data_IF_402168570431
#
_entry.id   IF_402168570431
#
_cell.length_a   1.000
_cell.length_b   1.000
_cell.length_c   1.000
_cell.angle_alpha   90.00
_cell.angle_beta   90.00
_cell.angle_gamma   90.00
#
_symmetry.space_group_name_H-M   'P 1'
#
loop_
_entity.id
_entity.type
_entity.pdbx_description
1 polymer ?
#
# COMPACT_ATOMS: atom_id res chain seq x y z
N UNK A 1 -12.08 -13.56 -29.09
CA UNK A 1 -11.29 -13.70 -28.02
C UNK A 1 -9.86 -14.09 -28.39
N UNK A 2 -8.68 -13.99 -28.74
CA UNK A 2 -7.71 -14.64 -28.23
C UNK A 2 -6.51 -14.56 -27.38
N UNK A 3 -6.79 -15.63 -26.14
CA UNK A 3 -6.21 -15.54 -24.99
C UNK A 3 -4.71 -16.48 -24.83
N UNK A 4 -3.83 -15.54 -24.89
CA UNK A 4 -2.33 -16.12 -24.62
C UNK A 4 -2.13 -16.32 -23.56
N UNK A 5 -1.69 -17.47 -23.25
CA UNK A 5 -1.35 -18.15 -21.50
C UNK A 5 -0.12 -18.51 -21.40
N UNK A 6 0.72 -17.31 -20.84
CA UNK A 6 2.19 -17.73 -20.70
C UNK A 6 3.03 -19.14 -20.64
N UNK A 7 2.24 -19.64 -19.59
CA UNK A 7 1.98 -20.77 -19.10
C UNK A 7 2.20 -22.14 -20.12
N UNK A 8 1.97 -21.60 -21.23
CA UNK A 8 2.06 -22.58 -22.60
C UNK A 8 2.85 -22.41 -23.36
N UNK A 9 4.05 -21.38 -23.47
CA UNK A 9 4.26 -20.42 -24.53
C UNK A 9 5.92 -21.49 -24.51
N UNK A 10 6.44 -22.26 -24.96
CA UNK A 10 7.99 -22.36 -25.30
C UNK A 10 9.29 -21.95 -24.50
N UNK A 11 9.98 -22.21 -23.56
CA UNK A 11 10.96 -21.29 -22.80
C UNK A 11 11.73 -20.26 -23.08
N UNK A 12 12.01 -20.56 -24.47
CA UNK A 12 12.67 -19.41 -25.23
C UNK A 12 11.72 -17.81 -25.06
N UNK A 13 10.65 -18.16 -25.02
CA UNK A 13 9.81 -17.28 -25.33
C UNK A 13 8.87 -16.23 -23.80
N UNK A 14 9.51 -16.84 -23.17
CA UNK A 14 9.63 -16.50 -21.31
C UNK A 14 10.30 -14.87 -21.04
N UNK A 15 11.30 -14.51 -21.60
CA UNK A 15 12.22 -13.29 -21.72
C UNK A 15 12.08 -13.20 -22.80
N UNK A 16 11.89 -11.35 -22.84
CA UNK A 16 12.19 -10.71 -23.82
C UNK A 16 11.44 -10.96 -25.41
N UNK A 17 10.36 -11.63 -25.02
CA UNK A 17 9.33 -11.93 -26.23
C UNK A 17 8.42 -10.61 -26.92
N UNK A 18 8.67 -10.78 -28.34
CA UNK A 18 7.84 -9.61 -28.40
C UNK A 18 6.37 -10.15 -29.15
N UNK A 19 4.94 -9.58 -29.25
CA UNK A 19 3.75 -10.08 -30.00
C UNK A 19 4.04 -8.93 -31.22
N UNK A 20 3.98 -9.51 -32.58
CA UNK A 20 3.75 -9.15 -33.82
C UNK A 20 2.36 -8.95 -34.42
N UNK A 21 1.50 -8.30 -35.08
CA UNK A 21 0.52 -8.74 -35.63
C UNK A 21 0.66 -8.33 -37.35
N UNK A 22 0.35 -9.24 -38.05
CA UNK A 22 0.62 -8.73 -39.60
C UNK A 22 -1.06 -8.89 -40.31
N UNK A 23 -1.02 -8.42 -41.55
CA UNK A 23 -2.64 -8.82 -42.02
C UNK A 23 -2.98 -10.50 -42.19
N UNK A 24 -3.77 -11.08 -41.32
CA UNK A 24 -4.35 -12.22 -40.97
C UNK A 24 -3.73 -13.13 -39.71
N UNK A 25 -2.79 -12.41 -39.05
CA UNK A 25 -1.76 -13.17 -38.10
C UNK A 25 -1.54 -12.42 -37.06
N UNK A 26 -1.36 -13.20 -35.87
CA UNK A 26 -0.14 -12.83 -34.32
C UNK A 26 0.90 -14.14 -34.07
N UNK A 27 1.95 -12.98 -34.47
CA UNK A 27 3.01 -14.12 -33.80
C UNK A 27 3.89 -13.47 -32.57
N UNK A 28 4.47 -14.48 -31.42
CA UNK A 28 5.22 -14.37 -30.90
C UNK A 28 6.50 -14.93 -30.95
N UNK A 29 7.19 -13.63 -31.31
CA UNK A 29 8.96 -13.82 -31.15
C UNK A 29 9.72 -13.27 -30.34
N UNK A 30 10.94 -14.12 -30.32
CA UNK A 30 12.29 -13.87 -29.18
C UNK A 30 12.82 -12.58 -29.72
N UNK A 31 13.17 -12.01 -28.50
CA UNK A 31 13.68 -10.57 -28.46
C UNK A 31 14.86 -10.36 -29.08
N UNK A 32 15.81 -11.73 -29.51
CA UNK A 32 16.82 -11.42 -30.71
C UNK A 32 16.50 -11.57 -31.56
N UNK A 33 15.06 -12.12 -32.10
CA UNK A 33 14.51 -11.62 -33.35
C UNK A 33 13.89 -10.61 -33.81
N UNK A 34 13.68 -9.83 -33.36
CA UNK A 34 12.65 -9.39 -33.32
C UNK A 34 13.44 -7.78 -34.27
N UNK A 35 14.57 -7.55 -34.35
CA UNK A 35 15.38 -7.06 -35.06
C UNK A 35 14.90 -7.48 -36.77
N UNK A 36 14.21 -8.29 -36.80
CA UNK A 36 13.70 -8.49 -37.89
C UNK A 36 12.65 -8.11 -38.62
N UNK A 37 11.50 -7.71 -38.00
CA UNK A 37 10.52 -7.43 -38.16
C UNK A 37 10.44 -6.08 -37.35
N UNK A 38 10.85 -5.06 -37.41
CA UNK A 38 10.99 -4.19 -36.71
C UNK A 38 9.81 -2.55 -37.66
N UNK A 39 9.98 -3.02 -39.22
CA UNK A 39 8.93 -2.83 -39.85
C UNK A 39 7.29 -2.92 -39.76
N UNK A 40 6.97 -4.10 -38.94
CA UNK A 40 5.55 -4.60 -38.81
C UNK A 40 5.26 -3.85 -37.69
N UNK A 41 3.56 -3.32 -37.82
CA UNK A 41 3.13 -3.05 -36.10
C UNK A 41 3.49 -3.84 -35.05
N UNK A 42 3.84 -3.44 -34.13
CA UNK A 42 3.82 -4.09 -33.23
C UNK A 42 2.62 -3.71 -32.06
N UNK A 43 2.36 -5.09 -31.38
CA UNK A 43 1.07 -5.12 -31.09
C UNK A 43 1.01 -4.48 -29.45
N UNK A 44 0.67 -3.34 -29.37
CA UNK A 44 1.20 -2.76 -28.21
C UNK A 44 -0.13 -3.02 -26.96
N UNK A 45 0.50 -3.27 -25.83
CA UNK A 45 -0.59 -3.96 -25.11
C UNK A 45 -0.94 -2.93 -24.19
N UNK A 46 -1.86 -2.00 -25.33
CA UNK A 46 -2.87 -0.83 -24.86
C UNK A 46 -3.89 -1.34 -23.57
N UNK A 47 -4.07 -2.83 -23.17
CA UNK A 47 -4.85 -3.11 -21.92
C UNK A 47 -5.24 -1.92 -20.67
N UNK A 48 -6.00 -1.28 -21.11
CA UNK A 48 -6.40 0.41 -20.22
C UNK A 48 -5.33 1.31 -20.08
N UNK A 49 -4.59 1.42 -20.74
CA UNK A 49 -3.67 2.22 -20.99
C UNK A 49 -4.34 4.05 -21.22
N UNK A 50 -4.19 4.80 -20.43
CA UNK A 50 -4.54 6.29 -21.22
C UNK A 50 -3.45 6.99 -22.24
N UNK A 51 -4.30 7.06 -23.35
CA UNK A 51 -3.55 7.77 -24.75
C UNK A 51 -3.41 9.45 -24.10
N UNK A 52 -2.28 9.90 -24.59
CA UNK A 52 -2.26 11.17 -24.01
C UNK A 52 -3.57 12.21 -24.95
N UNK A 53 -4.38 12.11 -25.55
CA UNK A 53 -5.77 13.01 -26.09
C UNK A 53 -6.65 12.56 -25.00
N UNK A 54 -6.39 11.96 -23.95
CA UNK A 54 -7.34 11.56 -22.98
C UNK A 54 -6.82 11.79 -21.36
N UNK A 55 -5.33 12.21 -21.12
CA UNK A 55 -5.39 12.64 -20.17
C UNK A 55 -4.75 14.11 -20.40
N UNK A 56 -6.22 15.04 -19.64
CA UNK A 56 -5.78 16.35 -19.39
C UNK A 56 -4.77 16.67 -18.95
N UNK A 57 -4.03 18.01 -19.49
CA UNK A 57 -2.87 18.64 -18.92
C UNK A 57 -2.99 20.26 -18.70
N UNK A 58 -2.84 20.38 -17.32
CA UNK A 58 -3.03 21.33 -17.12
C UNK A 58 -1.55 22.22 -17.03
N UNK A 59 -1.51 23.65 -17.31
CA UNK A 59 0.04 24.53 -17.34
C UNK A 59 -0.46 25.23 -15.76
N UNK A 60 -0.10 24.14 -14.41
CA UNK A 60 0.13 24.80 -13.41
C UNK A 60 1.01 23.86 -12.70
N UNK A 61 1.46 24.14 -11.85
CA UNK A 61 2.34 23.21 -10.99
C UNK A 61 0.99 22.24 -9.98
N UNK A 62 1.62 21.05 -9.43
CA UNK A 62 -0.05 20.03 -9.08
C UNK A 62 0.15 20.43 -7.65
N UNK A 63 -0.93 20.74 -7.29
CA UNK A 63 -1.58 21.14 -5.91
C UNK A 63 -1.16 20.58 -4.88
N UNK A 64 -0.38 21.11 -3.65
CA UNK A 64 0.09 20.72 -2.64
C UNK A 64 -1.25 20.45 -1.75
N UNK A 65 -1.59 19.42 -1.64
CA UNK A 65 -2.34 18.14 -0.39
C UNK A 65 -1.76 17.79 0.74
N UNK A 66 -2.30 17.69 1.86
CA UNK A 66 -1.63 17.23 3.02
C UNK A 66 -1.67 15.36 2.69
N UNK A 67 -0.92 14.78 2.73
CA UNK A 67 -0.42 13.62 2.12
C UNK A 67 -0.94 12.53 3.63
N UNK A 68 -1.26 11.46 3.22
CA UNK A 68 -1.46 10.39 4.49
C UNK A 68 -0.57 9.57 4.30
N UNK A 69 0.38 9.18 3.34
CA UNK A 69 1.72 8.17 3.54
C UNK A 69 2.39 8.63 1.87
N UNK A 70 3.16 7.83 2.09
CA UNK A 70 4.20 7.86 0.45
C UNK A 70 4.90 6.47 0.34
N UNK A 71 5.64 6.54 -0.83
CA UNK A 71 6.33 4.93 -1.36
C UNK A 71 6.76 5.71 -3.01
N UNK A 72 7.66 4.64 -3.03
CA UNK A 72 8.59 4.99 -4.55
C UNK A 72 8.23 3.57 -5.28
N UNK A 73 8.13 3.75 -6.63
CA UNK A 73 8.06 2.96 -6.98
C UNK A 73 8.93 2.76 -8.53
N UNK A 74 9.35 1.86 -9.24
CA UNK A 74 10.21 2.36 -10.53
C UNK A 74 9.81 1.68 -11.27
N UNK A 75 9.75 2.79 -12.72
CA UNK A 75 8.59 2.16 -13.66
C UNK A 75 9.88 0.79 -14.54
N UNK A 76 8.51 0.08 -15.41
CA UNK A 76 9.56 -0.52 -16.20
C UNK A 76 9.61 -0.30 -17.36
N UNK A 77 10.35 -0.48 -18.33
CA UNK A 77 10.56 -0.68 -19.78
C UNK A 77 9.64 -1.61 -20.21
N UNK A 78 8.23 -1.70 -21.05
CA UNK A 78 8.38 -3.05 -21.55
C UNK A 78 8.42 -2.45 -23.41
N UNK A 79 8.89 -3.68 -24.28
CA UNK A 79 8.82 -3.33 -25.49
C UNK A 79 9.80 -2.33 -25.83
N UNK A 80 9.82 -1.55 -27.06
CA UNK A 80 10.37 -0.27 -27.50
C UNK A 80 10.25 1.16 -26.74
N UNK A 81 10.31 1.21 -25.44
CA UNK A 81 10.72 1.98 -24.82
C UNK A 81 9.29 2.56 -24.20
N UNK A 82 8.10 1.81 -23.66
CA UNK A 82 6.94 2.15 -22.96
C UNK A 82 7.46 2.31 -21.58
N UNK A 83 7.44 3.32 -20.95
CA UNK A 83 8.15 3.81 -19.59
C UNK A 83 7.00 3.31 -18.99
N UNK A 84 6.76 2.43 -18.24
CA UNK A 84 5.01 2.45 -17.58
C UNK A 84 5.60 2.21 -15.70
N UNK A 85 4.28 2.59 -15.09
CA UNK A 85 3.89 2.44 -13.41
C UNK A 85 3.07 1.46 -13.25
N UNK A 86 3.24 0.26 -12.81
CA UNK A 86 1.99 -0.15 -12.10
C UNK A 86 1.94 0.06 -10.45
N UNK A 87 0.76 1.10 -10.26
CA UNK A 87 0.70 1.51 -8.94
C UNK A 87 -0.80 0.67 -8.15
N UNK A 88 0.24 -0.13 -6.99
CA UNK A 88 -0.74 -1.31 -6.76
C UNK A 88 -0.65 -1.72 -5.26
N UNK A 89 -1.51 -2.41 -4.84
CA UNK A 89 -1.81 -2.27 -3.38
C UNK A 89 -2.50 -1.15 -2.25
N UNK A 90 -2.32 -0.93 -0.99
CA UNK A 90 -2.92 -0.49 0.13
C UNK A 90 -3.08 1.60 -0.21
N UNK A 91 -2.26 1.55 -1.49
CA UNK A 91 -2.30 2.76 -1.25
C UNK A 91 -3.40 3.50 -1.94
N UNK A 92 -3.92 3.26 -3.00
CA UNK A 92 -5.33 3.47 -3.14
C UNK A 92 -6.58 3.57 -2.03
N UNK A 93 -6.63 2.37 -1.45
CA UNK A 93 -7.45 2.42 -0.18
C UNK A 93 -7.01 3.60 0.76
N UNK A 94 -6.25 3.63 1.08
CA UNK A 94 -5.35 5.05 1.77
C UNK A 94 -5.97 6.21 1.52
N UNK A 95 -5.98 6.35 0.19
CA UNK A 95 -6.74 7.42 -0.52
C UNK A 95 -8.19 7.87 -0.89
N UNK A 96 -8.62 6.67 0.12
CA UNK A 96 -10.80 6.55 -0.33
C UNK A 96 -10.74 5.79 -1.36
N UNK A 97 -9.98 4.94 -2.06
CA UNK A 97 -10.70 4.66 -3.37
C UNK A 97 -11.09 2.84 -2.85
N UNK A 98 -12.18 2.69 -3.83
CA UNK A 98 -12.91 1.34 -4.07
C UNK A 98 -12.45 0.92 -4.98
N UNK A 99 -12.44 -0.78 -4.65
CA UNK A 99 -11.70 -1.14 -6.24
C UNK A 99 -13.25 -0.87 -7.27
N UNK A 100 -12.79 -0.88 -8.58
CA UNK A 100 -13.42 -0.12 -9.10
C UNK A 100 -13.71 1.18 -9.34
N UNK A 101 -13.37 2.09 -8.54
CA UNK A 101 -13.47 2.99 -8.34
C UNK A 101 -13.37 4.25 -9.98
N UNK A 102 -14.66 5.03 -10.65
CA UNK A 102 -13.73 6.22 -11.37
C UNK A 102 -12.89 6.87 -11.16
N UNK A 103 -11.90 7.03 -12.23
CA UNK A 103 -10.26 7.69 -11.76
C UNK A 103 -10.40 9.22 -12.38
N UNK A 104 -10.19 10.65 -12.21
CA UNK A 104 -10.17 11.81 -13.23
C UNK A 104 -8.14 11.27 -12.93
N UNK A 105 -7.66 10.99 -13.92
CA UNK A 105 -5.97 11.58 -14.52
C UNK A 105 -5.60 12.34 -14.71
N UNK A 106 -5.23 13.73 -14.29
CA UNK A 106 -4.67 14.69 -14.58
C UNK A 106 -3.32 14.80 -14.97
N UNK A 107 -2.53 15.68 -16.25
CA UNK A 107 -1.10 15.81 -15.78
C UNK A 107 -1.17 17.45 -15.17
N UNK A 108 0.14 17.65 -14.42
CA UNK A 108 0.09 18.87 -13.89
C UNK A 108 1.96 19.29 -14.82
N UNK A 109 2.58 20.08 -14.72
CA UNK A 109 3.86 20.65 -14.98
C UNK A 109 5.05 19.89 -14.72
N UNK A 110 4.24 19.44 -12.82
CA UNK A 110 6.05 18.63 -12.15
C UNK A 110 5.13 17.66 -11.41
N UNK A 111 3.79 17.00 -11.81
CA UNK A 111 3.41 15.35 -11.91
C UNK A 111 2.33 15.20 -12.12
N UNK A 112 0.86 14.29 -11.45
CA UNK A 112 0.07 13.84 -11.93
C UNK A 112 -0.68 13.78 -10.61
N UNK A 113 -1.91 14.45 -10.72
CA UNK A 113 -2.87 13.94 -9.67
C UNK A 113 -4.41 12.90 -10.43
N UNK A 114 -4.51 12.32 -9.25
CA UNK A 114 -5.32 10.84 -9.96
C UNK A 114 -6.74 11.23 -8.70
N UNK A 115 -7.72 11.53 -8.93
CA UNK A 115 -8.69 11.36 -7.83
C UNK A 115 -10.09 11.02 -8.16
N UNK A 116 -10.66 10.50 -7.42
CA UNK A 116 -11.68 9.43 -7.16
C UNK A 116 -12.93 10.64 -7.61
N UNK A 117 -13.71 10.13 -8.86
CA UNK A 117 -14.60 11.10 -9.32
C UNK A 117 -16.43 10.41 -10.22
N UNK A 118 -17.05 10.93 -10.26
CA UNK A 118 -18.35 10.17 -10.81
C UNK A 118 -18.03 9.68 -11.92
N UNK A 119 -18.65 8.51 -12.34
CA UNK A 119 -18.44 7.79 -13.60
C UNK A 119 -18.44 8.60 -15.06
N UNK A 120 -19.26 9.47 -15.03
CA UNK A 120 -19.54 10.82 -16.08
C UNK A 120 -18.11 11.41 -16.29
N UNK A 121 -17.29 11.72 -15.57
CA UNK A 121 -16.17 12.52 -15.12
C UNK A 121 -14.56 12.04 -15.52
N UNK A 122 -15.01 10.45 -15.42
CA UNK A 122 -13.88 9.32 -15.23
C UNK A 122 -13.26 9.63 -16.76
N UNK A 123 -12.09 9.36 -16.95
CA UNK A 123 -10.86 9.49 -18.04
C UNK A 123 -10.36 7.51 -17.74
N UNK A 124 -10.63 7.36 -16.68
CA UNK A 124 -9.82 5.79 -16.57
C UNK A 124 -10.82 5.10 -15.13
N UNK A 125 -10.36 4.19 -14.69
CA UNK A 125 -11.22 3.16 -13.80
C UNK A 125 -10.10 2.38 -13.17
N UNK A 126 -10.06 2.27 -11.40
CA UNK A 126 -9.20 1.64 -10.91
C UNK A 126 -9.68 0.29 -11.18
N UNK A 127 -8.42 -0.84 -10.71
CA UNK A 127 -9.00 -2.32 -11.74
C UNK A 127 -8.61 -3.17 -10.55
N UNK A 128 -9.82 -4.10 -9.99
CA UNK A 128 -9.03 -4.90 -8.74
C UNK A 128 -8.65 -5.97 -9.76
N UNK A 129 -7.48 -6.45 -9.29
CA UNK A 129 -6.14 -7.40 -9.59
C UNK A 129 -5.97 -8.75 -8.76
N UNK A 130 -6.34 -9.56 -9.06
CA UNK A 130 -6.14 -10.28 -8.17
C UNK A 130 -4.50 -11.29 -8.04
N UNK A 131 -3.71 -10.92 -7.01
CA UNK A 131 -2.08 -12.11 -6.67
C UNK A 131 -2.57 -13.49 -6.84
N UNK A 132 -1.93 -14.44 -7.09
CA UNK A 132 -2.20 -15.62 -6.40
C UNK A 132 -2.32 -16.42 -5.36
N UNK A 133 -3.46 -16.53 -5.04
CA UNK A 133 -3.23 -16.98 -3.98
C UNK A 133 -3.90 -15.70 -2.70
N UNK A 134 -3.71 -14.40 -2.86
CA UNK A 134 -4.12 -13.44 -2.20
C UNK A 134 -4.89 -12.54 -2.53
N UNK A 135 -5.59 -11.89 -1.63
CA UNK A 135 -6.74 -10.71 -2.00
C UNK A 135 -6.86 -9.94 -2.98
N UNK A 136 -7.93 -9.93 -3.36
CA UNK A 136 -7.97 -8.78 -4.61
C UNK A 136 -7.46 -7.36 -3.99
N UNK A 137 -6.60 -6.58 -4.95
CA UNK A 137 -6.04 -5.22 -4.56
C UNK A 137 -6.50 -4.63 -5.81
N UNK A 138 -6.51 -2.86 -5.12
CA UNK A 138 -6.84 -1.86 -6.07
C UNK A 138 -5.13 -1.76 -7.32
N UNK A 139 -5.28 -1.90 -8.60
CA UNK A 139 -4.37 -2.07 -9.22
C UNK A 139 -4.34 -0.90 -10.42
N UNK A 140 -3.74 -0.25 -10.78
CA UNK A 140 -3.89 0.57 -11.84
C UNK A 140 -2.33 0.86 -12.61
N UNK A 141 -2.26 0.89 -13.91
CA UNK A 141 -0.87 0.75 -14.47
C UNK A 141 -1.15 2.10 -15.02
N UNK A 142 -0.12 2.99 -15.44
CA UNK A 142 0.25 4.25 -16.06
C UNK A 142 1.52 4.13 -17.26
N UNK A 143 1.11 4.75 -17.92
CA UNK A 143 1.91 4.66 -19.68
C UNK A 143 2.75 5.81 -19.74
N UNK A 144 3.57 5.99 -20.76
CA UNK A 144 4.15 7.19 -21.22
C UNK A 144 3.68 8.70 -20.79
N UNK A 145 2.21 8.05 -22.05
CA UNK A 145 1.06 9.73 -21.72
C UNK A 145 0.58 10.14 -20.39
N UNK A 146 1.00 8.99 -19.38
CA UNK A 146 0.63 9.85 -18.36
C UNK A 146 1.82 10.22 -17.27
N UNK A 147 2.74 9.65 -17.76
CA UNK A 147 4.36 10.01 -17.21
C UNK A 147 4.87 10.55 -17.57
N UNK A 148 4.73 11.25 -18.68
CA UNK A 148 5.48 12.37 -19.70
C UNK A 148 6.15 13.74 -18.68
N UNK A 149 5.34 14.42 -17.66
CA UNK A 149 5.62 15.37 -16.76
C UNK A 149 6.61 14.84 -15.96
N UNK A 150 7.08 13.43 -15.27
CA UNK A 150 7.64 13.55 -14.26
C UNK A 150 8.70 12.50 -15.04
N UNK A 151 9.93 13.42 -14.08
CA UNK A 151 11.59 13.10 -14.46
C UNK A 151 11.96 12.11 -13.67
N UNK A 152 13.02 10.91 -14.16
CA UNK A 152 13.48 10.01 -13.95
C UNK A 152 12.67 8.52 -13.83
N UNK A 153 13.59 7.39 -13.61
CA UNK A 153 12.42 6.34 -13.58
C UNK A 153 12.41 6.08 -12.14
N UNK A 154 12.16 6.56 -11.26
CA UNK A 154 11.28 6.49 -9.85
C UNK A 154 10.43 7.67 -9.39
N UNK A 155 9.20 7.08 -9.16
CA UNK A 155 8.26 7.78 -9.09
C UNK A 155 7.72 7.70 -7.65
N UNK A 156 7.81 9.07 -6.84
CA UNK A 156 6.89 8.87 -5.47
C UNK A 156 5.28 9.40 -5.92
N UNK A 157 5.10 8.06 -5.39
CA UNK A 157 3.25 7.88 -5.13
C UNK A 157 2.90 8.35 -3.92
N UNK A 158 2.31 9.39 -3.87
CA UNK A 158 1.67 9.77 -2.67
C UNK A 158 0.07 9.78 -2.22
N UNK A 159 -0.18 8.99 -1.17
CA UNK A 159 -1.89 9.14 -1.26
C UNK A 159 -2.03 10.51 -0.34
N UNK A 160 -3.42 10.68 -0.81
CA UNK A 160 -3.95 11.73 0.39
C UNK A 160 -5.60 11.32 0.53
N UNK A 161 -6.19 12.65 1.33
CA UNK A 161 -7.96 12.12 1.13
C UNK A 161 -8.36 12.33 -0.72
N UNK A 162 -8.87 11.41 -0.73
CA UNK A 162 -10.00 11.34 -2.34
C UNK A 162 -8.72 11.34 -3.28
N UNK A 163 -7.21 11.45 -3.22
CA UNK A 163 -6.79 11.70 -4.19
C UNK A 163 -5.19 10.76 -3.94
N UNK A 164 -4.66 10.70 -5.59
CA UNK A 164 -3.01 10.25 -5.03
C UNK A 164 -2.43 11.13 -6.26
N UNK A 165 -1.41 11.26 -6.10
CA UNK A 165 0.01 11.94 -6.76
C UNK A 165 1.04 11.34 -6.81
N UNK A 166 1.53 11.42 -8.37
CA UNK A 166 2.75 10.57 -8.55
C UNK A 166 3.69 12.29 -9.10
N UNK A 167 4.54 11.48 -8.68
CA UNK A 167 5.63 12.91 -8.78
C UNK A 167 7.28 12.49 -8.79
N UNK A 168 8.13 13.12 -8.84
CA UNK A 168 9.52 12.90 -9.53
C UNK A 168 10.00 12.82 -7.99
N UNK A 169 10.82 11.90 -8.05
CA UNK A 169 11.21 12.19 -6.49
C UNK A 169 12.56 13.32 -5.91
N UNK A 170 12.86 14.23 -6.43
CA UNK A 170 12.99 15.67 -6.77
C UNK A 170 12.39 16.35 -5.57
N UNK A 171 11.03 15.82 -5.90
CA UNK A 171 9.98 17.03 -5.36
C UNK A 171 10.11 17.03 -3.57
N UNK A 172 9.79 17.68 -2.94
CA UNK A 172 10.07 17.47 -1.39
C UNK A 172 8.69 16.64 -0.78
N UNK A 173 9.23 15.80 -0.13
CA UNK A 173 7.99 15.55 1.06
C UNK A 173 7.42 16.59 1.73
N UNK A 174 8.12 17.44 2.14
CA UNK A 174 7.11 18.85 2.75
C UNK A 174 6.20 19.29 2.20
N UNK A 175 6.33 19.55 0.68
CA UNK A 175 5.30 19.73 -0.08
C UNK A 175 3.86 19.55 0.25
N UNK A 176 4.15 17.58 0.64
CA UNK A 176 2.68 17.25 1.01
C UNK A 176 2.69 17.34 2.67
N UNK A 177 3.43 17.86 3.90
CA UNK A 177 3.67 17.60 4.89
C UNK A 177 3.59 16.35 5.13
N UNK A 178 4.67 15.70 4.52
CA UNK A 178 5.19 14.42 4.78
C UNK A 178 6.80 14.30 5.10
N UNK A 179 6.86 13.09 6.47
CA UNK A 179 8.39 12.88 6.43
C UNK A 179 9.11 11.48 5.76
N UNK A 180 10.02 11.01 5.46
CA UNK A 180 10.64 10.27 5.45
C UNK A 180 10.46 8.58 5.98
N UNK A 181 9.93 9.05 7.14
CA UNK A 181 9.18 8.25 8.07
C UNK A 181 7.34 7.49 8.01
N UNK A 182 7.10 8.69 7.20
CA UNK A 182 5.40 8.46 6.60
C UNK A 182 5.87 7.39 5.19
N UNK A 183 6.68 6.39 5.21
CA UNK A 183 7.19 5.62 3.84
C UNK A 183 6.74 4.34 4.28
N UNK A 184 5.32 3.94 3.36
CA UNK A 184 4.83 2.22 3.75
C UNK A 184 5.50 1.22 2.43
N UNK A 185 5.36 0.26 2.67
CA UNK A 185 5.81 -1.03 2.06
C UNK A 185 4.23 -1.57 1.84
N UNK A 186 4.26 -2.83 0.69
CA UNK A 186 2.90 -3.04 0.33
C UNK A 186 2.07 -4.01 1.27
N UNK A 187 2.32 -3.89 2.40
CA UNK A 187 2.00 -5.01 3.62
C UNK A 187 1.17 -4.13 4.96
N UNK A 188 0.85 -2.70 4.69
CA UNK A 188 0.58 -1.75 5.65
C UNK A 188 -0.97 -2.17 5.78
N UNK A 189 -2.10 -2.06 6.48
CA UNK A 189 -3.31 -1.82 6.29
C UNK A 189 -4.00 -1.03 6.24
N UNK A 190 -4.78 -0.06 5.66
CA UNK A 190 -5.43 1.02 4.98
C UNK A 190 -6.04 1.74 6.35
N UNK A 191 -7.01 0.70 7.03
CA UNK A 191 -7.94 0.94 7.78
C UNK A 191 -8.20 0.33 9.40
N UNK A 192 -8.47 0.21 10.45
CA UNK A 192 -8.91 -0.56 11.31
C UNK A 192 -9.52 -1.21 11.32
N UNK A 193 -10.56 -1.51 10.11
CA UNK A 193 -11.83 -2.54 9.95
C UNK A 193 -10.65 -3.85 9.33
N UNK A 194 -9.45 -3.23 8.28
CA UNK A 194 -9.01 -4.05 7.78
C UNK A 194 -7.71 -4.12 8.32
N UNK A 195 -7.46 -3.99 9.97
CA UNK A 195 -6.23 -4.51 10.77
C UNK A 195 -7.20 -5.71 11.58
N UNK A 196 -8.18 -5.42 11.92
CA UNK A 196 -9.17 -6.40 12.87
C UNK A 196 -9.21 -7.59 12.12
N UNK A 197 -8.94 -8.40 11.29
CA UNK A 197 -9.25 -9.69 10.80
C UNK A 197 -8.28 -10.80 11.22
N UNK A 198 -9.16 -12.13 11.23
CA UNK A 198 -8.80 -13.29 12.38
C UNK A 198 -7.00 -13.39 12.72
N UNK A 199 -7.04 -12.89 14.26
CA UNK A 199 -5.47 -12.38 14.58
C UNK A 199 -5.15 -14.31 14.79
N UNK A 200 -3.93 -15.31 15.07
CA UNK A 200 -3.78 -15.52 15.64
C UNK A 200 -3.97 -16.40 17.11
N UNK A 201 -4.23 -17.57 17.68
CA UNK A 201 -4.46 -17.17 18.74
C UNK A 201 -3.68 -16.77 20.27
N UNK A 202 -3.01 -16.16 20.17
CA UNK A 202 -2.18 -15.48 20.91
C UNK A 202 -1.79 -14.02 20.68
N UNK A 203 -2.60 -13.51 19.54
CA UNK A 203 -2.12 -11.85 19.03
C UNK A 203 -4.01 -11.50 19.22
N UNK A 204 -4.01 -10.34 19.21
CA UNK A 204 -5.06 -9.40 19.01
C UNK A 204 -4.37 -8.17 17.40
N UNK A 205 -5.48 -7.32 17.49
CA UNK A 205 -5.16 -6.37 16.92
C UNK A 205 -6.45 -5.42 17.18
N UNK A 206 -5.89 -4.38 17.76
CA UNK A 206 -6.78 -2.75 18.90
C UNK A 206 -6.87 -1.84 17.67
N UNK A 207 -7.66 -1.25 17.57
CA UNK A 207 -7.91 0.03 16.88
C UNK A 207 -7.34 0.72 17.54
N UNK A 208 -6.30 1.79 17.20
CA UNK A 208 -5.65 2.70 17.85
C UNK A 208 -6.67 4.20 17.57
N UNK A 209 -7.45 4.33 18.57
CA UNK A 209 -8.48 5.78 18.85
C UNK A 209 -7.35 6.98 19.20
N UNK A 210 -7.04 7.64 18.65
CA UNK A 210 -6.34 9.37 18.91
C UNK A 210 -7.16 9.77 19.44
N UNK A 211 -8.22 9.94 19.79
CA UNK A 211 -9.06 10.78 21.13
C UNK A 211 -9.17 10.08 22.27
N UNK A 212 -8.98 9.16 22.25
CA UNK A 212 -8.87 8.27 23.83
C UNK A 212 -7.90 8.62 24.16
N UNK A 213 -7.58 8.79 26.63
CA UNK A 213 -5.98 8.89 26.36
C UNK A 213 -5.06 7.07 26.84
N UNK A 214 -6.30 6.08 26.49
CA UNK A 214 -5.69 5.05 26.45
C UNK A 214 -5.93 4.02 26.02
N UNK A 215 -5.12 3.01 25.13
CA UNK A 215 -5.48 1.84 24.31
C UNK A 215 -5.99 0.58 25.39
N UNK A 216 -6.80 -0.07 25.10
CA UNK A 216 -7.40 -1.20 26.01
C UNK A 216 -6.86 -2.38 25.30
N UNK A 217 -6.33 -3.25 25.52
CA UNK A 217 -5.97 -4.35 25.22
C UNK A 217 -6.43 -5.68 25.70
N UNK A 218 -7.61 -6.25 25.24
CA UNK A 218 -8.49 -7.34 25.95
C UNK A 218 -8.12 -8.87 25.47
N UNK A 219 -8.17 -10.03 26.32
CA UNK A 219 -8.26 -11.08 25.53
C UNK A 219 -7.59 -11.84 26.82
N UNK A 220 -8.82 -13.31 27.09
CA UNK A 220 -8.47 -14.64 27.53
C UNK A 220 -6.71 -14.99 27.77
N UNK A 221 -6.52 -14.57 26.66
CA UNK A 221 -4.56 -15.22 26.13
C UNK A 221 -3.68 -14.74 26.67
N UNK A 222 -3.78 -13.24 27.01
CA UNK A 222 -2.91 -12.55 27.87
C UNK A 222 -2.56 -13.12 29.37
N UNK A 223 -3.38 -14.00 29.96
CA UNK A 223 -3.11 -14.77 31.28
C UNK A 223 -2.28 -15.93 30.66
N UNK A 224 -1.93 -16.62 29.91
CA UNK A 224 -1.15 -17.99 29.50
C UNK A 224 0.15 -17.20 28.85
N UNK A 225 0.47 -15.69 29.14
CA UNK A 225 2.03 -14.92 29.20
C UNK A 225 1.58 -14.65 30.32
N UNK A 226 1.00 -15.02 31.46
CA UNK A 226 1.41 -14.06 32.50
C UNK A 226 0.58 -12.91 33.27
N UNK A 227 0.37 -12.34 32.21
CA UNK A 227 -0.27 -11.02 32.43
C UNK A 227 -1.64 -11.29 33.18
N UNK A 228 -1.51 -11.57 34.48
CA UNK A 228 -2.77 -11.78 35.51
C UNK A 228 -3.50 -10.29 36.12
N UNK A 229 -4.71 -10.07 36.52
CA UNK A 229 -5.19 -8.93 36.96
C UNK A 229 -4.70 -9.14 38.05
N UNK A 230 -4.10 -7.98 38.43
CA UNK A 230 -3.15 -6.99 39.82
C UNK A 230 -1.93 -7.26 39.56
N UNK A 231 -1.26 -8.33 38.44
CA UNK A 231 0.24 -8.00 38.11
C UNK A 231 0.69 -6.71 38.12
N UNK A 232 1.93 -6.42 37.73
CA UNK A 232 2.86 -5.07 37.67
C UNK A 232 3.34 -5.20 36.08
N UNK A 233 3.24 -4.36 35.32
CA UNK A 233 4.11 -4.47 34.37
C UNK A 233 5.14 -2.95 34.02
N UNK A 234 6.02 -3.28 32.87
CA UNK A 234 6.54 -1.94 32.28
C UNK A 234 6.42 -1.99 31.09
N UNK A 235 6.94 -0.65 30.11
CA UNK A 235 6.63 -0.64 29.29
C UNK A 235 7.88 -0.34 28.65
N UNK A 236 8.42 -0.86 27.53
CA UNK A 236 10.04 -0.88 27.00
C UNK A 236 10.05 -0.58 25.52
N UNK A 237 10.91 0.55 25.05
CA UNK A 237 11.21 0.67 23.85
C UNK A 237 12.12 0.54 23.25
N UNK A 238 11.30 -0.30 22.54
CA UNK A 238 12.76 -1.38 21.45
C UNK A 238 13.82 -0.82 20.68
N UNK A 239 15.14 -0.97 21.21
CA UNK A 239 16.19 0.29 20.56
C UNK A 239 16.50 0.07 19.54
N UNK A 240 15.81 -0.81 18.52
CA UNK A 240 16.05 -0.70 17.19
C UNK A 240 14.82 -0.57 16.21
N UNK A 241 13.80 -1.23 16.60
CA UNK A 241 12.34 -0.72 16.59
C UNK A 241 11.70 -0.31 17.17
N UNK A 242 11.40 0.94 16.64
CA UNK A 242 10.84 2.58 16.86
C UNK A 242 8.87 2.32 16.76
N UNK A 243 8.88 1.35 15.42
CA UNK A 243 7.55 0.68 15.27
C UNK A 243 7.17 -0.49 16.80
N UNK A 244 7.36 -0.41 17.62
CA UNK A 244 7.26 -1.55 18.67
C UNK A 244 8.13 -1.06 20.31
N UNK A 245 7.09 -1.27 20.87
CA UNK A 245 7.32 -1.15 22.56
C UNK A 245 6.69 -3.14 23.31
N UNK A 246 7.75 -2.91 24.18
CA UNK A 246 7.46 -4.12 24.62
C UNK A 246 6.81 -4.02 26.13
N UNK A 247 5.74 -4.92 26.32
CA UNK A 247 5.09 -4.92 27.62
C UNK A 247 5.53 -6.00 28.57
N UNK A 248 6.37 -5.68 29.56
CA UNK A 248 7.52 -6.77 30.62
C UNK A 248 6.82 -6.60 31.82
N UNK A 249 6.24 -7.86 32.42
CA UNK A 249 6.03 -8.08 33.75
C UNK A 249 6.91 -7.91 34.59
N UNK A 250 6.79 -6.86 36.17
CA UNK A 250 7.92 -6.30 36.65
C UNK A 250 7.22 -5.89 38.04
N UNK A 251 8.05 -6.63 38.73
CA UNK A 251 7.17 -6.23 39.89
C UNK A 251 6.99 -4.77 40.66
N UNK A 252 8.21 -4.22 40.05
CA UNK A 252 8.40 -2.59 40.22
C UNK A 252 7.43 -2.13 39.01
N UNK A 253 6.75 -2.60 37.91
CA UNK A 253 6.15 -1.84 37.13
C UNK A 253 5.42 -0.32 36.97
N UNK A 254 5.86 0.03 36.40
CA UNK A 254 4.45 1.64 36.94
C UNK A 254 3.02 1.43 36.28
N UNK A 255 2.67 -0.17 35.53
CA UNK A 255 1.41 -0.28 35.29
C UNK A 255 0.87 -1.44 35.71
N UNK A 256 -0.28 -1.14 36.18
CA UNK A 256 -1.15 -2.65 36.60
C UNK A 256 -2.08 -3.44 35.23
N UNK A 257 -2.12 -4.50 35.39
CA UNK A 257 -2.63 -5.06 34.25
C UNK A 257 -4.08 -5.82 35.67
N UNK A 258 -4.87 -4.65 34.66
CA UNK A 258 -6.95 -4.95 35.18
C UNK A 258 -7.60 -5.81 34.87
N UNK A 259 -9.00 -5.95 35.51
CA UNK A 259 -9.52 -6.88 35.11
C UNK A 259 -10.95 -6.18 33.32
N UNK A 260 -11.46 -6.89 32.92
CA UNK A 260 -12.41 -6.75 32.16
C UNK A 260 -13.48 -6.16 32.37
N UNK A 261 -14.32 -5.04 32.14
CA UNK A 261 -15.61 -4.90 32.68
C UNK A 261 -16.72 -6.07 32.09
N UNK A 262 -16.09 -6.93 31.10
CA UNK A 262 -17.01 -7.98 30.37
C UNK A 262 -16.86 -9.22 31.14
N UNK A 263 -15.85 -9.52 31.69
CA UNK A 263 -15.58 -10.68 32.75
C UNK A 263 -14.34 -10.03 33.33
N UNK A 264 -14.73 -10.19 34.86
CA UNK A 264 -13.45 -10.01 35.74
C UNK A 264 -12.37 -11.16 35.76
N UNK A 265 -12.68 -12.14 35.15
CA UNK A 265 -11.77 -13.26 34.67
C UNK A 265 -10.82 -13.23 34.05
N UNK A 266 -11.10 -11.92 33.05
CA UNK A 266 -9.90 -11.82 31.62
C UNK A 266 -9.20 -10.13 32.09
N UNK A 267 -8.23 -10.30 31.64
CA UNK A 267 -7.01 -9.48 32.01
C UNK A 267 -7.35 -8.93 31.07
N UNK A 268 -7.14 -7.12 31.08
CA UNK A 268 -7.00 -6.14 30.18
C UNK A 268 -5.30 -5.40 30.57
N UNK A 269 -4.91 -4.88 29.61
CA UNK A 269 -3.78 -4.01 29.82
C UNK A 269 -4.63 -2.42 29.14
N UNK A 270 -3.54 -1.49 30.05
CA UNK A 270 -4.17 -0.15 29.65
C UNK A 270 -3.18 0.38 29.34
N UNK A 271 -2.88 1.00 28.40
CA UNK A 271 -1.78 1.35 27.73
C UNK A 271 -1.72 2.98 27.44
N UNK A 272 -0.80 4.05 28.27
CA UNK A 272 -1.38 5.22 27.95
C UNK A 272 -0.92 5.13 26.09
N UNK A 273 -1.85 6.18 25.40
CA UNK A 273 -1.63 6.39 23.81
C UNK A 273 0.04 6.98 23.53
N UNK A 274 0.39 7.46 24.20
CA UNK A 274 1.97 8.68 24.31
C UNK A 274 2.47 7.13 24.05
N UNK A 275 2.37 6.38 24.47
CA UNK A 275 3.38 5.19 24.53
C UNK A 275 3.34 4.70 22.68
N UNK A 276 2.11 4.70 22.41
CA UNK A 276 2.31 4.54 20.60
C UNK A 276 1.96 5.57 19.79
N UNK A 277 1.32 6.84 20.25
CA UNK A 277 1.24 7.73 19.37
C UNK A 277 1.92 8.15 18.11
N UNK A 278 3.21 7.42 18.32
CA UNK A 278 4.24 7.64 17.44
C UNK A 278 4.05 6.62 15.82
N UNK A 279 3.30 5.67 16.18
CA UNK A 279 2.49 4.59 15.25
C UNK A 279 1.19 5.69 14.39
N UNK A 280 1.67 5.47 13.09
CA UNK A 280 1.26 5.65 11.93
C UNK A 280 -0.32 4.97 11.66
N UNK A 281 -0.33 3.21 11.80
CA UNK A 281 -1.50 2.54 11.86
C UNK A 281 -2.79 2.82 12.41
N UNK A 282 -3.75 2.85 11.74
CA UNK A 282 -5.33 2.87 12.35
C UNK A 282 -5.25 1.83 13.36
N UNK A 283 -4.50 0.80 14.12
CA UNK A 283 -4.52 -0.13 14.56
C UNK A 283 -2.98 -0.51 14.75
N UNK A 284 -3.05 -0.96 16.33
CA UNK A 284 -1.63 -2.06 16.73
C UNK A 284 -2.13 -3.26 16.90
N UNK A 285 -0.93 -4.20 16.51
CA UNK A 285 -1.02 -5.54 16.73
C UNK A 285 -0.12 -5.82 17.85
N UNK A 286 -0.87 -6.71 18.58
CA UNK A 286 -0.20 -6.89 19.94
C UNK A 286 0.18 -8.80 19.90
N UNK A 287 1.34 -8.64 20.09
CA UNK A 287 1.48 -10.37 19.64
C UNK A 287 2.39 -10.77 21.06
N UNK A 288 1.48 -12.25 22.07
CA UNK A 288 1.84 -12.78 22.79
C UNK A 288 3.13 -13.75 22.87
N UNK A 289 4.28 -13.65 23.58
CA UNK A 289 5.74 -14.39 23.63
C UNK A 289 6.12 -14.16 24.64
N UNK A 290 7.42 -15.46 24.20
CA UNK A 290 8.08 -15.79 26.23
C UNK A 290 8.91 -14.43 26.65
N UNK A 291 9.28 -13.56 25.45
CA UNK A 291 9.86 -12.29 26.07
C UNK A 291 8.67 -11.12 26.77
N UNK A 292 7.45 -11.70 27.02
CA UNK A 292 6.38 -10.18 26.95
C UNK A 292 4.99 -10.29 25.63
N UNK A 293 4.79 -9.22 25.93
CA UNK A 293 3.56 -8.81 25.15
C UNK A 293 4.45 -7.75 23.70
N UNK A 294 4.55 -8.21 23.00
CA UNK A 294 4.89 -7.14 21.61
C UNK A 294 3.44 -6.45 21.12
N UNK A 295 3.82 -4.88 21.60
CA UNK A 295 2.97 -3.84 20.95
C UNK A 295 3.58 -3.62 19.85
N UNK A 296 2.85 -3.83 18.66
CA UNK A 296 3.95 -2.75 17.19
C UNK A 296 2.72 -2.58 16.29
N UNK A 297 3.39 -1.83 15.56
CA UNK A 297 2.41 -0.85 14.64
C UNK A 297 1.52 -2.61 13.64
N UNK A 298 0.54 -1.84 13.73
CA UNK A 298 0.54 -3.39 12.63
C UNK A 298 -0.03 -3.14 11.05
N UNK A 299 0.40 -4.22 10.50
CA UNK A 299 0.52 -4.60 9.27
C UNK A 299 -0.24 -5.91 8.78
N UNK A 300 -0.75 -5.42 7.29
CA UNK A 300 -1.77 -6.21 6.77
C UNK A 300 -1.20 -7.20 6.34
N UNK A 301 -1.67 -8.57 6.76
CA UNK A 301 -0.95 -9.96 6.06
C UNK A 301 -1.71 -10.27 5.27
#
# INVERSE_FOLDING_TARGET
MLQLTMSRLPSVLHRDSILLAGPGFVAVVSGSEAARYQHLPEFEKNEGLLKEETVAHVDAPLPARKGLLWRELTTAAYGRAQRCLDVTGNVWSVAGFELDSPLRVTRYMDGVLIEQVAAEEANSQLRSKMARGKRAYGGKRFGRAVLSTIEGDTVRVVAMDGAIALVGVARSLRDFALIADDRRDYDTPATAEEALRVSPANTTVVPLDREMPNLIVTGAWLTNYGFHPGQRYSLEQDPVVRSRVLAVLDKEGAFLVGETPLNASHAALDLPLETVSHFRSPAVKVIGTRDGLHIQQHFAS
#
